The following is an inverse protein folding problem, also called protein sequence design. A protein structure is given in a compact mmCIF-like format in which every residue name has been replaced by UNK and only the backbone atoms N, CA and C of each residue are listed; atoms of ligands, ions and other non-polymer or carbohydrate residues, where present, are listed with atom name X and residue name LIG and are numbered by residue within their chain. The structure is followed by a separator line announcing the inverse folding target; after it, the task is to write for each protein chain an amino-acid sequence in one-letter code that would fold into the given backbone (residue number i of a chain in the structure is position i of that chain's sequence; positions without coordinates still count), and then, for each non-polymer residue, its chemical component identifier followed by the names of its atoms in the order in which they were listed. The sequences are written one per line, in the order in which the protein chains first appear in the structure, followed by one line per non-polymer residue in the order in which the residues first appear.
data_IF_741601825639
#
_entry.id   IF_741601825639
#
_cell.length_a   1.000
_cell.length_b   1.000
_cell.length_c   1.000
_cell.angle_alpha   90.00
_cell.angle_beta   90.00
_cell.angle_gamma   90.00
#
_symmetry.space_group_name_H-M   'P 1'
#
loop_
_entity.id
_entity.type
_entity.pdbx_description
1 polymer ?
#
# COMPACT_ATOMS: atom_id res chain seq x y z
N UNK A 1 6.77 -3.64 -8.39
CA UNK A 1 5.31 -4.06 -7.80
C UNK A 1 4.24 -3.35 -8.26
N UNK A 2 2.83 -3.66 -8.13
CA UNK A 2 2.33 -2.63 -7.60
C UNK A 2 1.86 -2.27 -6.46
N UNK A 3 1.28 -1.33 -5.36
CA UNK A 3 1.26 -0.46 -4.40
C UNK A 3 -0.06 -0.44 -4.04
N UNK A 4 -0.89 -1.03 -2.82
CA UNK A 4 -2.12 -1.35 -2.12
C UNK A 4 -1.50 -1.20 -1.06
N UNK A 5 -3.50 -0.28 -0.65
CA UNK A 5 -3.53 -0.17 0.90
C UNK A 5 -3.82 -1.10 2.23
N UNK A 6 -3.38 -1.77 3.12
CA UNK A 6 -3.77 -2.62 4.21
C UNK A 6 -4.36 -1.27 5.42
N UNK A 7 -5.86 -2.31 6.01
CA UNK A 7 -5.97 -1.41 6.89
C UNK A 7 -6.28 -2.46 8.23
N UNK A 8 -5.87 -1.81 9.32
CA UNK A 8 -6.01 -2.89 10.63
C UNK A 8 -6.52 -1.77 11.64
N UNK A 9 -7.50 -2.05 12.34
CA UNK A 9 -8.07 -1.35 13.31
C UNK A 9 -7.78 0.21 12.80
N UNK A 10 -6.94 1.00 13.30
CA UNK A 10 -6.94 2.26 12.86
C UNK A 10 -5.60 2.57 12.12
N UNK A 11 -5.36 1.75 12.09
CA UNK A 11 -3.80 1.81 11.11
C UNK A 11 -4.00 2.05 9.92
N UNK A 12 -3.26 2.71 8.89
CA UNK A 12 -3.32 2.53 7.32
C UNK A 12 -2.10 2.60 6.81
N UNK A 13 -1.55 1.38 6.27
CA UNK A 13 -0.39 1.07 5.63
C UNK A 13 -0.49 0.99 3.97
N UNK A 14 0.37 1.68 3.40
CA UNK A 14 0.52 1.59 2.11
C UNK A 14 2.13 0.09 1.63
N UNK A 15 1.71 -0.45 0.64
CA UNK A 15 2.20 -1.79 0.61
C UNK A 15 2.47 -2.03 -0.75
N UNK A 16 3.91 -2.58 -1.12
CA UNK A 16 4.43 -2.66 -2.13
C UNK A 16 4.53 -4.35 -2.61
N UNK A 17 3.45 -4.72 -3.40
CA UNK A 17 3.71 -6.38 -4.10
C UNK A 17 4.89 -7.01 -4.55
N UNK A 18 5.60 -7.45 -4.05
CA UNK A 18 6.73 -8.02 -4.59
C UNK A 18 6.86 -9.45 -4.97
N UNK A 19 7.90 -9.26 -4.88
CA UNK A 19 8.35 -11.08 -4.98
C UNK A 19 9.57 -11.58 -4.15
N UNK A 20 10.50 -10.79 -3.40
CA UNK A 20 11.22 -11.22 -2.67
C UNK A 20 10.85 -9.60 -1.54
N UNK A 21 11.65 -10.04 -0.11
CA UNK A 21 11.64 -8.94 0.43
C UNK A 21 12.85 -7.69 0.22
N UNK A 22 13.74 -8.15 -0.64
CA UNK A 22 14.78 -7.30 -1.27
C UNK A 22 13.85 -6.07 -2.15
N UNK A 23 12.88 -6.29 -2.65
CA UNK A 23 11.92 -5.66 -3.42
C UNK A 23 11.61 -4.22 -2.63
N UNK A 24 12.24 -3.59 -1.44
CA UNK A 24 11.27 -2.69 -0.73
C UNK A 24 12.86 -2.38 0.00
N UNK A 25 13.06 -1.17 0.84
CA UNK A 25 13.90 -0.60 0.99
C UNK A 25 14.12 -1.60 2.77
N UNK A 26 15.25 -1.92 3.39
CA UNK A 26 14.58 -2.39 4.93
C UNK A 26 14.69 -1.52 5.57
N UNK A 27 13.02 -2.09 6.85
CA UNK A 27 12.31 -1.77 7.34
C UNK A 27 11.08 -1.09 6.84
N UNK A 28 10.76 -1.18 5.26
CA UNK A 28 9.79 -1.11 4.88
C UNK A 28 8.63 -2.12 4.32
N UNK A 29 7.24 -1.92 4.04
CA UNK A 29 6.31 -2.84 3.89
C UNK A 29 6.27 -3.55 2.30
N UNK A 30 6.36 -5.24 2.28
CA UNK A 30 6.10 -5.65 1.41
C UNK A 30 5.20 -6.76 1.76
N UNK A 31 3.96 -7.27 0.38
CA UNK A 31 3.04 -7.93 -0.03
C UNK A 31 3.76 -9.10 -0.39
N UNK A 32 3.70 -10.13 -0.53
CA UNK A 32 3.90 -11.24 -1.46
C UNK A 32 2.87 -12.38 -1.28
N UNK A 33 3.14 -13.08 -2.12
CA UNK A 33 2.24 -14.16 -2.47
C UNK A 33 2.83 -15.53 -2.02
N UNK A 34 2.73 -16.31 -1.38
CA UNK A 34 2.98 -17.08 -0.94
C UNK A 34 2.43 -18.33 -1.98
N UNK A 35 3.13 -19.81 -1.93
CA UNK A 35 2.79 -20.84 -2.92
C UNK A 35 1.66 -21.32 -2.79
N UNK A 36 0.78 -21.01 -1.50
CA UNK A 36 -0.54 -21.68 -1.34
C UNK A 36 -1.49 -20.49 -1.83
N UNK A 37 -0.90 -19.14 -2.45
CA UNK A 37 -1.65 -18.42 -3.18
C UNK A 37 -2.31 -17.16 -1.85
N UNK A 38 -1.72 -17.48 -0.71
CA UNK A 38 -2.10 -16.64 0.17
C UNK A 38 -1.61 -15.04 -0.31
N UNK A 39 -2.10 -13.73 0.71
CA UNK A 39 -1.15 -12.57 0.79
C UNK A 39 -0.93 -12.62 1.82
N UNK A 40 0.77 -12.39 2.04
CA UNK A 40 1.52 -12.43 3.11
C UNK A 40 2.14 -11.30 3.09
N UNK A 41 1.38 -10.44 3.84
CA UNK A 41 2.19 -8.83 4.68
C UNK A 41 3.62 -9.00 5.62
N UNK A 42 4.20 -8.18 4.71
CA UNK A 42 5.90 -8.30 5.77
C UNK A 42 6.22 -6.84 5.96
N UNK A 43 7.43 -6.66 6.94
CA UNK A 43 8.30 -5.63 6.52
C UNK A 43 9.62 -6.37 6.55
N UNK A 44 10.78 -5.71 5.19
CA UNK A 44 11.84 -6.18 5.20
C UNK A 44 12.52 -6.09 6.42
N UNK A 45 13.14 -7.00 6.81
CA UNK A 45 13.58 -7.18 8.01
C UNK A 45 13.37 -6.94 8.91
N UNK A 46 12.48 -7.35 9.16
CA UNK A 46 10.99 -6.82 10.43
C UNK A 46 10.06 -7.78 10.51
N UNK A 47 9.66 -7.18 12.05
CA UNK A 47 8.41 -8.07 12.50
C UNK A 47 6.96 -7.38 12.25
N UNK A 48 6.27 -7.70 11.05
CA UNK A 48 5.10 -7.13 10.78
C UNK A 48 3.96 -7.48 11.89
N UNK A 49 3.68 -8.86 12.37
CA UNK A 49 2.41 -9.00 13.50
C UNK A 49 2.84 -8.63 15.08
N UNK A 50 4.33 -7.93 15.30
CA UNK A 50 4.15 -7.28 16.48
C UNK A 50 4.66 -5.57 16.52
N UNK A 51 4.84 -4.97 15.06
CA UNK A 51 4.80 -3.76 14.70
C UNK A 51 2.89 -3.54 14.11
N UNK A 52 2.45 -4.51 14.05
CA UNK A 52 0.42 -4.23 14.14
C UNK A 52 -0.02 -4.54 15.18
N UNK A 53 0.35 -5.28 15.91
CA UNK A 53 -0.21 -5.48 17.08
C UNK A 53 -1.30 -6.52 16.69
N UNK A 54 -1.14 -7.39 16.06
CA UNK A 54 -2.06 -8.62 15.52
C UNK A 54 -1.97 -9.64 15.77
N UNK A 55 -3.10 -10.87 15.71
CA UNK A 55 -2.58 -12.08 16.05
C UNK A 55 -3.75 -12.86 14.88
N UNK A 56 -3.50 -14.54 14.64
CA UNK A 56 -4.21 -15.09 14.18
C UNK A 56 -5.66 -14.82 14.28
N UNK A 57 -6.42 -15.00 13.19
CA UNK A 57 -8.61 -14.44 13.22
C UNK A 57 -8.81 -13.07 13.34
N UNK A 58 -7.38 -12.34 12.98
CA UNK A 58 -7.93 -11.11 12.96
C UNK A 58 -8.00 -10.61 11.53
N UNK A 59 -8.92 -9.54 11.33
CA UNK A 59 -9.86 -9.25 9.96
C UNK A 59 -8.66 -8.28 9.57
N UNK A 60 -7.61 -7.89 7.92
CA UNK A 60 -7.28 -6.77 7.60
C UNK A 60 -8.20 -6.86 6.27
N UNK A 61 -8.33 -4.67 6.17
CA UNK A 61 -8.94 -5.08 4.75
C UNK A 61 -8.17 -4.59 3.70
N UNK A 62 -7.98 -4.98 2.38
CA UNK A 62 -6.97 -4.72 1.36
C UNK A 62 -8.20 -3.94 0.55
N UNK A 63 -7.23 -2.67 0.58
CA UNK A 63 -8.08 -1.74 -0.78
C UNK A 63 -6.81 -1.52 -1.96
N UNK A 64 -7.18 -1.52 -3.28
CA UNK A 64 -5.91 -0.73 -4.15
C UNK A 64 -6.10 0.88 -3.90
N UNK A 65 -5.00 1.11 -3.66
CA UNK A 65 -4.59 3.05 -4.05
C UNK A 65 -4.97 3.28 -5.16
N UNK A 66 -6.42 3.66 -5.44
CA UNK A 66 -7.20 4.28 -6.20
C UNK A 66 -6.18 5.20 -6.31
N UNK A 67 -5.29 5.74 -7.22
CA UNK A 67 -4.48 6.69 -7.43
C UNK A 67 -5.56 8.03 -8.71
N UNK A 68 -6.18 8.39 -7.85
CA UNK A 68 -6.94 9.80 -8.04
C UNK A 68 -6.46 10.90 -8.40
N UNK A 69 -6.04 10.64 -9.91
CA UNK A 69 -4.73 11.76 -10.10
C UNK A 69 -6.00 12.90 -9.97
N UNK A 70 -5.41 13.70 -9.36
CA UNK A 70 -5.98 15.14 -9.43
C UNK A 70 -6.05 15.58 -10.98
N UNK A 71 -6.89 15.18 -11.73
CA UNK A 71 -7.26 16.51 -13.00
C UNK A 71 -7.15 17.69 -12.38
N UNK A 72 -6.26 17.94 -12.09
CA UNK A 72 -5.66 19.98 -12.21
C UNK A 72 -6.51 20.07 -13.59
N UNK A 73 -7.59 20.43 -14.14
CA UNK A 73 -7.69 20.86 -15.45
C UNK A 73 -7.30 22.29 -15.22
N UNK A 74 -6.41 22.89 -15.39
CA UNK A 74 -6.05 23.97 -16.06
C UNK A 74 -6.55 24.58 -17.18
N UNK A 75 -6.97 25.60 -17.35
CA UNK A 75 -7.88 26.58 -18.14
C UNK A 75 -8.67 26.94 -17.84
N UNK A 76 -9.05 27.84 -17.57
CA UNK A 76 -9.42 29.08 -18.37
C UNK A 76 -8.59 30.49 -17.85
N UNK A 77 -7.84 30.75 -19.04
CA UNK A 77 -7.46 31.89 -19.35
C UNK A 77 -8.45 32.74 -20.06
N UNK A 78 -8.58 33.83 -19.58
CA UNK A 78 -8.99 34.91 -19.33
C UNK A 78 -8.75 35.36 -21.01
N UNK A 79 -9.88 35.22 -21.98
CA UNK A 79 -9.60 36.03 -23.09
C UNK A 79 -9.68 38.00 -23.05
N UNK A 80 -8.56 38.26 -23.44
CA UNK A 80 -8.37 39.65 -23.09
C UNK A 80 -9.32 40.10 -24.42
N UNK A 81 -10.20 40.82 -23.78
CA UNK A 81 -10.59 41.97 -25.31
C UNK A 81 -10.03 43.31 -24.80
N UNK A 82 -9.82 43.94 -25.99
CA UNK A 82 -9.33 45.68 -26.14
C UNK A 82 -10.35 46.35 -25.47
#
# INVERSE_FOLDING_TARGET
GSTFAVRFKDDRIEVMLGQDYNDVDRGEWVGLIEEDGNLQIAISFGHAATVLECVAGDTLFVTPINVLQERKKGADAQPTDR
#
